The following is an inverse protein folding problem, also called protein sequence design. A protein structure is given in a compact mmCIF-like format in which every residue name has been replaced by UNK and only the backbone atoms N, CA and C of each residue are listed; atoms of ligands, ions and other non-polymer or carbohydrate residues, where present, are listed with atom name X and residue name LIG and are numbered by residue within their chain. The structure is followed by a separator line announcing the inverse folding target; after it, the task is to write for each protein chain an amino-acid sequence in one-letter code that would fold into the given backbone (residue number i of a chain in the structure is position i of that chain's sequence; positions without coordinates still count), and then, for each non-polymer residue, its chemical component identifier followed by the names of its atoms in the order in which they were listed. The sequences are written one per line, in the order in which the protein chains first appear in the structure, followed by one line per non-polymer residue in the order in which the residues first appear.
data_IF_496291629841
#
_entry.id   IF_496291629841
#
_cell.length_a   1.000
_cell.length_b   1.000
_cell.length_c   1.000
_cell.angle_alpha   90.00
_cell.angle_beta   90.00
_cell.angle_gamma   90.00
#
_symmetry.space_group_name_H-M   'P 1'
#
loop_
_entity.id
_entity.type
_entity.pdbx_description
1 polymer ?
#
# COMPACT_ATOMS: atom_id res chain seq x y z
N UNK A 1 -8.97 -39.20 -50.47
CA UNK A 1 -9.73 -39.59 -49.25
C UNK A 1 -9.15 -38.13 -48.24
N UNK A 2 -10.01 -37.05 -47.92
CA UNK A 2 -8.96 -35.73 -47.14
C UNK A 2 -10.01 -35.91 -46.53
N UNK A 3 -9.50 -36.11 -45.19
CA UNK A 3 -10.19 -35.42 -43.92
C UNK A 3 -10.13 -34.01 -43.69
N UNK A 4 -10.95 -33.42 -43.21
CA UNK A 4 -10.55 -31.59 -43.05
C UNK A 4 -10.69 -31.68 -41.12
N UNK A 5 -10.40 -30.82 -41.22
CA UNK A 5 -10.25 -30.69 -39.19
C UNK A 5 -11.49 -29.98 -38.79
N UNK A 6 -11.62 -30.66 -37.79
CA UNK A 6 -13.12 -29.88 -36.85
C UNK A 6 -12.65 -29.01 -35.92
N UNK A 7 -13.75 -28.04 -36.37
CA UNK A 7 -13.78 -26.19 -35.66
C UNK A 7 -14.05 -26.69 -34.12
N UNK A 8 -13.62 -26.76 -33.35
CA UNK A 8 -13.93 -26.32 -31.90
C UNK A 8 -14.89 -24.66 -31.77
N UNK A 9 -16.22 -24.68 -31.35
CA UNK A 9 -16.84 -23.66 -31.05
C UNK A 9 -16.61 -23.20 -30.04
N UNK A 10 -15.72 -22.56 -29.46
CA UNK A 10 -15.82 -21.58 -28.11
C UNK A 10 -17.39 -21.08 -28.12
N UNK A 11 -18.01 -21.55 -26.78
CA UNK A 11 -18.90 -20.82 -26.35
C UNK A 11 -18.56 -19.83 -25.56
N UNK A 12 -19.02 -18.74 -25.41
CA UNK A 12 -18.98 -17.77 -24.99
C UNK A 12 -19.66 -17.81 -23.38
N UNK A 13 -19.24 -17.43 -22.18
CA UNK A 13 -19.39 -17.16 -21.21
C UNK A 13 -20.06 -16.19 -20.79
N UNK A 14 -21.52 -15.71 -21.23
CA UNK A 14 -21.72 -14.30 -20.31
C UNK A 14 -21.41 -13.50 -19.18
N UNK A 15 -20.75 -13.01 -18.48
CA UNK A 15 -21.42 -12.75 -16.75
C UNK A 15 -22.45 -12.15 -16.62
N UNK A 16 -22.95 -12.96 -15.82
CA UNK A 16 -24.08 -12.36 -15.16
C UNK A 16 -24.09 -10.86 -14.09
N UNK A 17 -24.79 -9.86 -14.45
CA UNK A 17 -24.45 -8.92 -13.68
C UNK A 17 -26.13 -9.19 -12.71
N UNK A 18 -25.34 -9.19 -11.29
CA UNK A 18 -26.76 -9.28 -10.28
C UNK A 18 -26.39 -7.80 -9.69
N UNK A 19 -27.78 -7.35 -10.39
CA UNK A 19 -28.09 -6.16 -9.58
C UNK A 19 -28.57 -6.12 -7.75
N UNK A 20 -27.83 -5.48 -7.12
CA UNK A 20 -28.00 -5.15 -5.64
C UNK A 20 -28.69 -4.23 -5.78
N UNK A 21 -30.25 -4.35 -4.99
CA UNK A 21 -31.35 -3.43 -4.93
C UNK A 21 -30.85 -3.12 -3.72
N UNK A 22 -30.50 -2.04 -3.20
CA UNK A 22 -29.84 -0.90 -2.32
C UNK A 22 -31.27 -0.48 -1.29
N UNK A 23 -31.70 -0.97 -0.36
CA UNK A 23 -32.27 -0.89 0.81
C UNK A 23 -31.91 -0.03 1.43
N UNK A 24 -32.55 0.97 1.75
CA UNK A 24 -32.22 2.21 2.88
C UNK A 24 -31.83 1.76 4.23
N UNK A 25 -31.00 1.88 4.61
CA UNK A 25 -30.35 1.37 6.24
C UNK A 25 -30.34 2.68 6.69
N UNK A 26 -31.74 3.18 7.75
CA UNK A 26 -31.96 4.30 8.32
C UNK A 26 -30.47 4.08 9.18
N UNK A 27 -29.64 4.96 9.50
CA UNK A 27 -28.37 5.14 10.30
C UNK A 27 -29.06 5.80 11.41
N UNK A 28 -29.16 5.08 12.51
CA UNK A 28 -29.11 5.79 14.06
C UNK A 28 -27.92 6.59 14.02
N UNK A 29 -27.86 7.47 14.97
CA UNK A 29 -27.10 8.56 15.53
C UNK A 29 -26.36 7.25 15.95
N UNK A 30 -24.89 7.85 14.81
CA UNK A 30 -23.36 6.76 15.60
C UNK A 30 -22.79 7.90 16.34
N UNK A 31 -22.36 7.16 17.96
CA UNK A 31 -22.04 7.64 19.34
C UNK A 31 -20.46 7.84 18.46
N UNK A 32 -19.79 8.59 18.87
CA UNK A 32 -17.88 8.74 17.98
C UNK A 32 -17.80 7.29 19.41
N UNK A 33 -17.39 6.19 18.42
CA UNK A 33 -15.93 5.53 19.20
C UNK A 33 -15.14 6.32 19.99
N UNK A 34 -15.01 6.82 21.28
CA UNK A 34 -13.79 7.30 21.25
C UNK A 34 -12.46 6.60 21.09
N UNK A 35 -12.06 7.77 20.18
CA UNK A 35 -10.60 7.15 19.97
C UNK A 35 -9.78 6.82 21.51
N UNK A 36 -9.17 5.52 21.62
CA UNK A 36 -8.89 5.28 22.77
C UNK A 36 -7.21 6.02 22.56
N UNK A 37 -7.40 6.65 23.51
CA UNK A 37 -5.82 7.15 24.05
C UNK A 37 -5.04 6.31 24.24
N UNK A 38 -3.77 5.64 23.88
CA UNK A 38 -2.74 5.01 24.05
C UNK A 38 -1.60 5.59 24.30
N UNK A 39 -1.36 6.48 25.46
CA UNK A 39 -0.23 7.55 25.93
C UNK A 39 1.11 6.75 25.48
N UNK A 40 1.37 5.44 25.20
CA UNK A 40 2.44 4.63 24.62
C UNK A 40 2.58 4.77 23.38
N UNK A 41 1.72 5.43 22.72
CA UNK A 41 2.06 5.26 21.23
C UNK A 41 2.65 6.54 20.86
N UNK A 42 4.20 6.20 20.27
CA UNK A 42 5.01 7.09 19.97
C UNK A 42 6.15 6.47 18.74
N UNK A 43 6.67 6.73 18.21
CA UNK A 43 7.88 6.08 17.09
C UNK A 43 8.46 5.19 17.73
N UNK A 44 9.35 5.65 18.60
CA UNK A 44 10.44 5.17 19.15
C UNK A 44 9.69 3.50 19.59
N UNK A 45 8.02 3.16 20.28
CA UNK A 45 7.52 2.45 20.48
C UNK A 45 7.52 1.53 19.30
N UNK A 46 6.95 1.98 18.37
CA UNK A 46 6.69 1.37 17.10
C UNK A 46 8.03 0.69 15.75
N UNK A 47 9.15 1.38 16.29
CA UNK A 47 10.50 0.67 15.57
C UNK A 47 10.42 -0.51 15.39
N UNK A 48 10.60 -1.39 14.47
CA UNK A 48 11.04 -2.91 14.38
C UNK A 48 12.06 -3.11 15.22
N UNK A 49 12.53 -4.18 15.32
CA UNK A 49 13.90 -4.67 15.83
C UNK A 49 14.90 -4.78 14.52
N UNK A 50 16.16 -4.20 14.93
CA UNK A 50 16.85 -3.74 13.73
C UNK A 50 17.17 -5.27 13.45
N UNK A 51 17.17 -5.19 11.95
CA UNK A 51 18.01 -6.49 11.43
C UNK A 51 18.79 -6.52 10.23
N UNK A 52 19.59 -7.22 9.82
CA UNK A 52 20.22 -7.16 8.38
C UNK A 52 18.86 -7.10 7.39
N UNK A 53 17.95 -7.36 7.29
CA UNK A 53 16.59 -7.17 6.60
C UNK A 53 15.79 -5.87 6.59
N UNK A 54 15.78 -5.68 7.74
CA UNK A 54 15.05 -3.74 8.01
C UNK A 54 16.38 -2.92 8.03
N UNK A 55 17.35 -2.89 7.40
CA UNK A 55 18.63 -1.96 7.39
C UNK A 55 18.84 -2.11 6.09
N UNK A 56 19.04 -3.39 5.15
CA UNK A 56 19.26 -3.24 3.96
C UNK A 56 17.60 -2.79 2.88
N UNK A 57 16.77 -2.83 4.14
CA UNK A 57 15.64 -2.64 2.75
C UNK A 57 15.34 -0.93 2.89
N UNK A 58 15.90 -0.17 3.96
CA UNK A 58 16.01 1.22 4.13
C UNK A 58 17.06 2.01 3.44
N UNK A 59 18.49 1.15 2.95
CA UNK A 59 19.76 1.22 2.39
C UNK A 59 19.13 1.45 0.57
N UNK A 60 18.12 0.63 -0.03
CA UNK A 60 17.48 0.54 -0.87
C UNK A 60 16.91 1.56 -1.15
N UNK A 61 15.47 2.01 -0.47
CA UNK A 61 14.81 2.83 -0.57
C UNK A 61 15.46 4.30 -0.78
N UNK A 62 16.72 4.44 0.45
CA UNK A 62 17.37 5.90 0.27
C UNK A 62 17.95 5.86 -0.99
N UNK A 63 18.78 4.84 -1.42
CA UNK A 63 19.70 4.82 -2.23
C UNK A 63 19.16 5.22 -3.81
N UNK A 64 17.67 4.71 -4.34
CA UNK A 64 16.83 4.84 -5.36
C UNK A 64 15.54 5.90 -5.66
N UNK A 65 15.32 6.81 -4.17
CA UNK A 65 14.30 7.40 -4.30
C UNK A 65 14.58 8.75 -4.06
N UNK A 66 13.61 9.66 -3.94
CA UNK A 66 13.41 10.88 -3.71
C UNK A 66 13.40 10.84 -1.82
N UNK A 67 13.77 12.13 -1.73
CA UNK A 67 13.71 12.47 0.27
C UNK A 67 12.09 12.37 0.40
N UNK A 68 11.55 12.88 -0.64
CA UNK A 68 9.50 12.58 -0.54
C UNK A 68 9.20 10.74 -0.39
N UNK A 69 9.67 10.23 -1.26
CA UNK A 69 9.54 8.88 -1.18
C UNK A 69 9.91 8.35 0.12
N UNK A 70 11.18 8.40 0.30
CA UNK A 70 11.56 7.67 1.38
C UNK A 70 10.79 7.97 2.84
N UNK A 71 10.49 9.75 3.13
CA UNK A 71 8.89 9.65 3.48
C UNK A 71 8.21 8.99 3.51
N UNK A 72 7.62 9.35 2.76
CA UNK A 72 6.47 8.17 2.51
C UNK A 72 6.56 6.63 3.03
N UNK A 73 7.23 6.10 2.23
CA UNK A 73 7.87 4.24 2.63
C UNK A 73 7.61 4.68 4.48
N UNK A 74 8.65 5.43 5.20
CA UNK A 74 8.71 5.86 6.25
C UNK A 74 7.61 5.98 7.85
N UNK A 75 6.34 6.73 6.79
CA UNK A 75 5.14 7.28 7.28
C UNK A 75 4.69 5.91 6.83
N UNK A 76 4.00 5.48 6.03
CA UNK A 76 3.47 4.29 5.73
C UNK A 76 3.65 3.33 6.98
N UNK A 77 5.09 3.03 7.05
CA UNK A 77 5.01 1.90 8.15
C UNK A 77 4.65 2.42 9.23
N UNK A 78 4.67 3.53 10.32
CA UNK A 78 3.98 4.09 11.52
C UNK A 78 2.63 4.44 11.31
N UNK A 79 2.06 4.46 9.92
CA UNK A 79 0.75 4.49 10.16
C UNK A 79 0.36 2.96 10.42
N UNK A 80 0.67 2.41 9.58
CA UNK A 80 0.29 0.79 9.60
C UNK A 80 0.59 0.05 11.29
N UNK A 81 1.74 0.29 11.57
CA UNK A 81 2.28 -0.18 13.07
C UNK A 81 1.90 0.01 14.01
N UNK A 82 1.13 1.66 13.61
CA UNK A 82 0.32 2.52 15.05
C UNK A 82 -1.36 1.88 14.91
N UNK A 83 -1.94 1.50 13.52
CA UNK A 83 -3.12 0.73 12.88
C UNK A 83 -2.87 -0.54 13.72
N UNK A 84 -1.96 -0.67 13.22
CA UNK A 84 -2.07 -3.21 14.18
C UNK A 84 -1.93 -2.77 16.02
N UNK A 85 -1.32 -2.07 16.51
CA UNK A 85 -1.67 -1.69 17.75
C UNK A 85 -2.79 -0.61 18.48
N UNK A 86 -3.27 -0.04 17.62
CA UNK A 86 -4.82 0.43 17.96
C UNK A 86 -5.99 -0.52 17.86
N UNK A 87 -5.84 -1.05 17.06
CA UNK A 87 -6.57 -2.27 16.87
C UNK A 87 -6.57 -3.67 17.33
N UNK A 88 -5.39 -3.40 17.89
CA UNK A 88 -4.56 -5.28 18.30
C UNK A 88 -5.27 -6.40 17.86
N UNK A 89 -3.92 -5.66 15.88
CA UNK A 89 -4.25 -6.54 15.13
C UNK A 89 -2.53 -6.96 15.12
N UNK A 90 -2.00 -8.48 15.83
CA UNK A 90 -1.15 -8.96 15.64
C UNK A 90 -0.33 -9.08 14.31
N UNK A 91 0.97 -9.27 13.93
CA UNK A 91 1.75 -8.83 12.59
C UNK A 91 3.13 -8.92 12.93
N UNK A 92 3.80 -9.05 11.86
CA UNK A 92 5.10 -9.37 11.63
C UNK A 92 6.10 -7.99 11.49
N UNK A 93 6.36 -7.25 12.20
CA UNK A 93 6.89 -5.86 12.49
C UNK A 93 8.21 -5.99 11.03
N UNK A 94 8.62 -7.01 11.19
CA UNK A 94 9.96 -7.38 10.06
C UNK A 94 9.32 -6.91 8.92
N UNK A 95 8.57 -7.86 8.42
CA UNK A 95 7.85 -8.08 7.20
C UNK A 95 7.08 -7.18 6.84
N UNK A 96 6.30 -6.17 7.92
CA UNK A 96 5.57 -4.92 7.67
C UNK A 96 6.74 -4.41 7.48
N UNK A 97 7.88 -3.41 7.93
CA UNK A 97 9.06 -2.72 7.67
C UNK A 97 9.38 -2.87 6.39
N UNK A 98 9.62 -4.03 5.95
CA UNK A 98 10.33 -4.46 4.52
C UNK A 98 9.43 -4.07 3.52
N UNK A 99 8.15 -4.68 3.55
CA UNK A 99 7.02 -4.35 2.42
C UNK A 99 6.87 -2.35 2.27
N UNK A 100 6.70 -1.90 3.21
CA UNK A 100 6.56 -0.65 3.65
C UNK A 100 7.55 0.27 3.01
N UNK A 101 8.79 -0.59 2.97
CA UNK A 101 9.76 0.30 2.67
C UNK A 101 10.09 0.15 0.95
N UNK A 102 9.83 -0.67 0.65
CA UNK A 102 9.96 -1.31 -0.45
C UNK A 102 8.75 -1.55 -1.60
N UNK A 103 7.39 -0.72 -0.94
CA UNK A 103 6.33 -1.24 -2.07
C UNK A 103 6.38 -0.45 -3.23
N UNK A 104 6.63 1.11 -2.96
CA UNK A 104 6.80 2.03 -4.33
C UNK A 104 7.93 2.06 -5.34
N UNK A 105 8.56 1.07 -4.89
CA UNK A 105 9.63 0.77 -5.68
C UNK A 105 9.66 0.33 -7.30
N UNK A 106 8.22 -0.31 -7.56
CA UNK A 106 8.03 0.25 -8.91
C UNK A 106 7.76 1.27 -9.45
N UNK A 107 7.58 2.18 -8.74
CA UNK A 107 7.38 3.60 -9.39
C UNK A 107 8.93 4.58 -9.63
N UNK A 108 9.76 3.93 -9.14
CA UNK A 108 11.34 4.41 -9.53
C UNK A 108 11.89 4.02 -10.68
N UNK A 109 12.50 4.93 -11.47
CA UNK A 109 12.66 4.60 -13.15
C UNK A 109 13.95 3.44 -13.02
N UNK A 110 14.84 3.00 -12.07
CA UNK A 110 15.51 1.70 -11.98
C UNK A 110 14.80 0.76 -11.80
N UNK A 111 13.27 0.53 -10.97
CA UNK A 111 12.88 -0.89 -10.78
C UNK A 111 11.36 -0.79 -11.74
N UNK A 112 11.24 0.82 -12.84
CA UNK A 112 9.42 0.49 -13.34
C UNK A 112 9.66 -0.54 -14.42
N UNK A 113 8.95 -0.90 -14.96
CA UNK A 113 8.68 -2.25 -15.92
C UNK A 113 7.59 -1.62 -17.00
N UNK A 114 7.87 -1.37 -18.00
CA UNK A 114 7.13 -1.04 -19.13
C UNK A 114 5.54 -1.95 -19.03
N UNK A 115 5.31 -2.68 -18.80
CA UNK A 115 4.22 -4.17 -19.05
C UNK A 115 3.73 -4.08 -17.33
N UNK A 116 4.24 -5.10 -16.64
CA UNK A 116 4.03 -5.07 -15.12
C UNK A 116 3.06 -3.42 -14.55
N UNK A 117 1.88 -3.61 -13.79
CA UNK A 117 1.80 -2.82 -12.61
C UNK A 117 3.25 -2.32 -11.70
N UNK A 118 2.99 -1.00 -11.40
CA UNK A 118 4.29 -0.74 -10.07
C UNK A 118 4.14 -1.84 -9.09
N UNK A 119 2.83 -1.72 -8.73
CA UNK A 119 2.99 -3.03 -7.65
C UNK A 119 3.21 -4.45 -7.52
N UNK A 120 2.75 -4.79 -8.91
CA UNK A 120 3.41 -5.91 -9.08
C UNK A 120 4.88 -6.15 -9.36
N UNK A 121 5.55 -4.99 -9.73
CA UNK A 121 7.36 -4.39 -10.46
C UNK A 121 8.03 -4.39 -8.89
N UNK A 122 6.78 -3.64 -7.93
CA UNK A 122 7.58 -3.32 -6.69
C UNK A 122 7.81 -4.50 -5.85
N UNK A 123 6.21 -5.34 -5.89
CA UNK A 123 6.45 -6.97 -5.13
C UNK A 123 7.36 -8.06 -5.54
N UNK A 124 7.78 -8.11 -7.35
CA UNK A 124 9.03 -8.83 -7.69
C UNK A 124 10.10 -8.10 -6.87
N UNK A 125 10.65 -7.01 -6.69
CA UNK A 125 11.85 -6.74 -5.95
C UNK A 125 11.90 -6.83 -4.62
N UNK A 126 10.59 -7.10 -4.12
CA UNK A 126 10.46 -7.77 -3.25
C UNK A 126 10.91 -8.95 -2.17
N UNK A 127 10.35 -9.78 -3.94
CA UNK A 127 10.71 -11.38 -3.36
C UNK A 127 12.10 -11.35 -3.99
N UNK A 128 12.80 -10.56 -4.72
CA UNK A 128 14.31 -10.68 -5.25
C UNK A 128 15.33 -10.52 -4.23
N UNK A 129 14.75 -8.88 -3.09
CA UNK A 129 15.13 -8.79 -2.12
C UNK A 129 15.14 -9.76 -0.54
N UNK A 130 13.96 -10.03 -0.38
CA UNK A 130 13.86 -11.62 0.63
C UNK A 130 14.60 -12.81 0.37
N UNK A 131 14.97 -12.86 -1.54
CA UNK A 131 16.01 -14.25 -1.50
C UNK A 131 17.18 -13.94 -1.18
N UNK A 132 18.09 -12.73 -1.40
CA UNK A 132 19.11 -11.90 -1.12
C UNK A 132 19.32 -11.70 0.62
N UNK A 133 18.39 -11.52 1.70
CA UNK A 133 18.38 -11.20 3.02
C UNK A 133 18.38 -13.46 3.47
N UNK A 134 18.26 -14.16 2.64
CA UNK A 134 18.16 -15.59 3.18
C UNK A 134 16.76 -15.97 3.18
N UNK A 135 15.92 -15.16 3.15
CA UNK A 135 14.44 -15.79 3.49
C UNK A 135 14.02 -16.63 2.84
N UNK A 136 13.23 -17.50 3.82
CA UNK A 136 12.34 -18.77 2.97
C UNK A 136 11.58 -18.50 1.77
N UNK A 137 10.94 -19.62 0.95
CA UNK A 137 10.07 -18.93 -0.32
C UNK A 137 8.84 -18.59 0.13
N UNK A 138 8.29 -19.00 1.19
CA UNK A 138 7.05 -18.39 1.71
C UNK A 138 6.89 -17.13 2.51
N UNK A 139 8.26 -16.88 2.68
CA UNK A 139 8.37 -15.63 3.29
C UNK A 139 8.39 -14.53 2.11
N UNK A 140 9.09 -14.71 1.19
CA UNK A 140 9.50 -14.00 0.24
C UNK A 140 8.21 -14.17 -0.87
N UNK A 141 7.16 -14.63 -1.13
CA UNK A 141 5.83 -14.85 -1.63
C UNK A 141 5.06 -13.53 -0.35
N UNK A 142 4.77 -13.74 1.06
CA UNK A 142 4.73 -13.02 1.59
C UNK A 142 4.93 -11.43 1.26
N UNK A 143 5.96 -10.90 1.26
CA UNK A 143 6.23 -9.77 1.10
C UNK A 143 5.83 -9.07 -0.31
N UNK A 144 6.12 -10.29 -1.55
CA UNK A 144 5.56 -9.71 -2.12
C UNK A 144 3.67 -9.66 -2.12
N UNK A 145 3.23 -10.35 -1.90
CA UNK A 145 1.01 -10.26 -1.65
C UNK A 145 1.43 -9.13 -1.02
N UNK A 146 1.68 -8.79 0.46
CA UNK A 146 1.81 -7.67 0.97
C UNK A 146 1.95 -6.32 0.12
N UNK A 147 3.10 -6.54 -0.38
CA UNK A 147 3.23 -5.28 -1.46
C UNK A 147 1.84 -5.04 -3.01
N UNK A 148 1.88 -6.19 -3.59
CA UNK A 148 0.73 -6.12 -4.22
C UNK A 148 -0.37 -5.73 -3.87
N UNK A 149 -1.32 -6.06 -2.38
CA UNK A 149 -2.12 -5.44 -2.06
C UNK A 149 -2.29 -4.31 -1.46
N UNK A 150 -1.26 -3.53 -1.01
CA UNK A 150 -1.45 -2.37 -1.02
C UNK A 150 -2.01 -1.23 -2.09
N UNK A 151 -2.38 -1.62 -3.39
CA UNK A 151 -3.19 -1.10 -4.07
C UNK A 151 -4.50 -1.72 -4.02
N UNK A 152 -5.21 -2.66 -3.42
CA UNK A 152 -6.14 -3.16 -3.27
C UNK A 152 -7.49 -2.24 -2.70
N UNK A 153 -8.11 -2.35 -3.15
CA UNK A 153 -9.56 -1.34 -2.45
C UNK A 153 -9.68 -1.81 -0.87
N UNK A 154 -9.99 -3.49 -0.43
CA UNK A 154 -10.27 -3.74 0.57
C UNK A 154 -8.82 -4.73 1.09
N UNK A 155 -8.69 -5.22 2.29
CA UNK A 155 -7.89 -6.45 2.72
C UNK A 155 -8.40 -6.83 4.18
N UNK A 156 -8.79 -7.93 4.11
CA UNK A 156 -9.17 -8.67 5.41
C UNK A 156 -8.05 -9.02 6.23
N UNK A 157 -8.00 -8.12 7.15
CA UNK A 157 -7.11 -8.57 8.47
C UNK A 157 -7.35 -9.59 8.93
N UNK A 158 -7.96 -10.63 8.70
CA UNK A 158 -8.03 -11.61 9.37
C UNK A 158 -7.45 -12.58 8.61
N UNK A 159 -7.25 -12.61 6.99
CA UNK A 159 -6.46 -12.98 5.94
C UNK A 159 -4.81 -12.82 5.89
N UNK A 160 -5.15 -11.52 6.05
CA UNK A 160 -3.50 -10.74 5.79
C UNK A 160 -3.68 -9.61 6.78
N UNK A 161 -3.05 -9.85 7.98
CA UNK A 161 -3.00 -8.46 8.32
C UNK A 161 -1.79 -7.56 7.93
N UNK A 162 -0.90 -8.06 7.54
CA UNK A 162 0.68 -7.00 7.42
C UNK A 162 0.12 -6.31 6.06
N UNK A 163 -0.94 -7.00 5.10
CA UNK A 163 -1.44 -6.31 3.63
C UNK A 163 -2.46 -5.38 3.91
N UNK A 164 -3.27 -5.86 4.80
CA UNK A 164 -4.22 -4.82 5.46
C UNK A 164 -3.72 -3.62 6.31
N UNK A 165 -2.88 -3.77 6.97
CA UNK A 165 -1.85 -2.54 7.73
C UNK A 165 -1.57 -1.57 6.74
N UNK A 166 -0.28 -1.94 5.69
CA UNK A 166 0.10 -1.63 4.81
C UNK A 166 -1.20 -0.67 3.87
N UNK A 167 -2.07 -1.23 3.73
CA UNK A 167 -3.09 -0.98 2.76
C UNK A 167 -3.64 0.50 3.43
N UNK A 168 -3.73 0.22 4.62
CA UNK A 168 -4.97 1.46 5.76
C UNK A 168 -3.12 2.76 5.84
N UNK A 169 -2.12 2.22 6.13
CA UNK A 169 -1.39 3.60 6.24
C UNK A 169 -0.93 3.65 4.93
N UNK A 170 -0.79 3.51 3.80
CA UNK A 170 -0.61 4.41 2.44
C UNK A 170 -1.81 5.07 2.13
N UNK A 171 -3.08 4.68 2.41
CA UNK A 171 -3.90 5.17 1.79
C UNK A 171 -4.48 6.72 3.02
N UNK A 172 -3.53 6.37 3.91
CA UNK A 172 -3.52 7.69 5.09
C UNK A 172 -2.73 8.20 4.23
N UNK A 173 -1.74 7.98 4.23
CA UNK A 173 -0.46 9.04 3.75
C UNK A 173 -0.97 9.68 2.51
N UNK A 174 -1.71 8.92 1.57
CA UNK A 174 -1.99 9.47 0.07
C UNK A 174 -3.36 10.34 -0.02
N UNK A 175 -4.28 9.88 0.63
CA UNK A 175 -5.41 10.91 0.90
C UNK A 175 -6.14 10.72 1.79
N UNK A 176 -5.31 10.58 3.10
CA UNK A 176 -6.36 11.17 4.25
C UNK A 176 -7.43 10.23 4.65
N UNK A 177 -7.60 9.11 4.48
CA UNK A 177 -8.56 8.18 4.28
C UNK A 177 -8.22 7.37 6.23
N UNK A 178 -9.77 7.33 6.59
CA UNK A 178 -9.54 7.85 8.03
C UNK A 178 -8.82 8.29 9.06
N UNK A 179 -8.53 9.39 8.84
CA UNK A 179 -7.28 10.25 9.38
C UNK A 179 -7.93 10.13 10.94
N UNK A 180 -9.00 10.45 11.54
CA UNK A 180 -9.38 10.39 12.82
C UNK A 180 -9.22 9.24 13.64
N UNK A 181 -8.57 8.13 12.86
CA UNK A 181 -8.22 6.82 13.28
C UNK A 181 -6.85 6.81 14.34
N UNK A 182 -6.11 8.09 14.01
CA UNK A 182 -4.96 8.24 14.21
C UNK A 182 -5.13 9.51 15.36
N UNK A 183 -4.47 9.14 16.50
CA UNK A 183 -4.05 10.32 17.51
C UNK A 183 -3.44 11.91 16.77
N UNK A 184 -4.02 12.95 16.91
CA UNK A 184 -3.44 14.08 16.22
C UNK A 184 -2.16 14.16 16.62
N UNK A 185 -1.66 14.31 17.91
CA UNK A 185 -0.25 14.21 18.47
C UNK A 185 0.85 13.38 17.71
N UNK A 186 -0.02 11.98 17.42
CA UNK A 186 0.87 11.06 17.07
C UNK A 186 1.76 11.45 15.46
N UNK A 187 0.02 11.79 14.89
CA UNK A 187 0.41 12.47 12.97
C UNK A 187 1.25 13.10 13.39
N UNK A 188 1.29 14.18 14.22
CA UNK A 188 2.09 15.25 14.39
C UNK A 188 3.38 15.08 14.79
N UNK A 189 3.72 14.14 15.25
CA UNK A 189 5.12 13.42 15.21
C UNK A 189 5.65 13.16 14.21
N UNK A 190 4.67 12.00 14.07
CA UNK A 190 5.49 11.57 12.25
C UNK A 190 5.73 12.69 11.11
N UNK A 191 4.72 13.44 11.30
CA UNK A 191 4.72 14.42 9.85
C UNK A 191 6.24 15.21 10.57
N UNK A 192 6.66 16.03 11.56
CA UNK A 192 7.52 16.71 11.98
C UNK A 192 8.76 15.41 11.85
N UNK A 193 8.73 13.96 11.93
CA UNK A 193 9.75 13.22 11.61
C UNK A 193 10.04 12.88 10.42
N UNK A 194 9.21 12.49 9.43
CA UNK A 194 9.60 12.29 8.04
C UNK A 194 8.33 13.46 7.70
N UNK A 195 8.82 14.61 7.08
CA UNK A 195 7.78 15.48 6.11
C UNK A 195 7.18 15.19 4.94
N UNK A 196 6.61 15.73 4.36
CA UNK A 196 5.88 15.31 2.98
C UNK A 196 6.54 15.75 1.95
N UNK A 197 7.61 16.97 2.76
CA UNK A 197 8.20 17.36 1.11
C UNK A 197 7.91 17.96 -0.37
N UNK A 198 8.01 16.94 -1.28
CA UNK A 198 7.89 17.41 -2.87
C UNK A 198 6.67 16.04 -2.96
N UNK A 199 5.96 15.59 -2.06
CA UNK A 199 5.26 14.24 -2.30
C UNK A 199 4.33 14.22 -3.43
N UNK A 200 3.57 15.20 -2.89
CA UNK A 200 2.13 15.89 -3.87
C UNK A 200 2.76 15.94 -5.33
N UNK A 201 3.65 16.71 -5.83
CA UNK A 201 4.03 16.78 -7.09
C UNK A 201 4.50 15.46 -7.63
N UNK A 202 5.38 14.39 -7.04
CA UNK A 202 6.29 13.85 -7.55
C UNK A 202 5.32 12.42 -7.71
N UNK A 203 4.48 12.16 -6.64
CA UNK A 203 3.84 11.15 -6.49
C UNK A 203 2.39 11.17 -7.60
N UNK A 204 2.16 12.69 -8.10
CA UNK A 204 1.25 12.58 -9.17
C UNK A 204 1.73 12.75 -10.22
N UNK A 205 2.69 12.79 -9.95
CA UNK A 205 3.54 12.54 -11.89
C UNK A 205 3.64 11.07 -12.11
N UNK A 206 4.16 10.36 -10.97
CA UNK A 206 4.49 9.18 -11.07
C UNK A 206 3.39 8.45 -11.35
N UNK A 207 2.17 8.56 -11.07
CA UNK A 207 0.75 7.83 -11.42
C UNK A 207 0.00 8.15 -12.66
N UNK A 208 0.25 9.24 -12.98
CA UNK A 208 0.05 10.59 -14.29
C UNK A 208 0.59 9.37 -15.46
N UNK A 209 2.31 9.23 -15.31
CA UNK A 209 3.17 8.47 -16.13
C UNK A 209 2.63 7.07 -16.18
N UNK A 210 2.21 6.11 -15.22
CA UNK A 210 2.06 4.91 -14.64
C UNK A 210 0.83 4.74 -16.07
N UNK A 211 -0.20 5.53 -15.15
CA UNK A 211 -1.46 5.51 -15.73
C UNK A 211 -1.78 5.70 -17.51
N UNK A 212 -0.47 6.84 -18.49
CA UNK A 212 -0.43 6.67 -19.63
C UNK A 212 0.09 5.39 -20.16
N UNK A 213 1.30 4.95 -19.60
CA UNK A 213 1.73 3.63 -20.39
C UNK A 213 0.82 2.87 -19.91
N UNK A 214 0.72 2.27 -18.94
CA UNK A 214 -0.19 1.39 -18.46
C UNK A 214 -1.81 1.28 -17.80
N UNK A 215 -2.73 1.53 -18.81
CA UNK A 215 -4.10 2.19 -18.91
C UNK A 215 -4.90 1.59 -18.09
N UNK A 216 -4.74 0.13 -17.76
CA UNK A 216 -5.36 -1.03 -17.06
C UNK A 216 -4.90 -1.11 -16.04
N UNK A 217 -3.67 -0.44 -15.49
CA UNK A 217 -3.25 -0.62 -13.73
C UNK A 217 -3.98 -0.04 -12.74
N UNK A 218 -3.51 -0.26 -11.70
CA UNK A 218 -4.48 0.29 -10.46
C UNK A 218 -4.11 1.74 -10.28
N UNK A 219 -2.52 2.34 -11.06
CA UNK A 219 -2.36 3.64 -10.62
C UNK A 219 -3.77 4.37 -11.68
N UNK A 220 -3.68 4.06 -13.12
CA UNK A 220 -4.95 4.67 -13.78
C UNK A 220 -5.93 4.35 -13.23
N UNK A 221 -6.48 3.77 -12.63
CA UNK A 221 -7.66 3.77 -12.25
C UNK A 221 -7.66 4.85 -10.68
N UNK A 222 -6.42 4.71 -10.30
CA UNK A 222 -5.99 5.67 -8.77
C UNK A 222 -6.51 7.18 -9.58
N UNK A 223 -5.84 7.57 -10.94
CA UNK A 223 -5.39 8.79 -11.59
C UNK A 223 -6.74 9.38 -11.95
N UNK A 224 -8.04 8.05 -12.53
CA UNK A 224 -9.33 8.67 -13.37
C UNK A 224 -10.54 8.89 -11.87
N UNK A 225 -10.11 8.32 -10.65
CA UNK A 225 -10.70 8.98 -9.96
C UNK A 225 -10.31 9.96 -8.57
N UNK A 226 -9.45 10.33 -9.40
CA UNK A 226 -8.99 11.74 -8.51
C UNK A 226 -8.19 11.97 -8.03
N UNK A 227 -6.60 10.97 -7.56
CA UNK A 227 -6.05 10.62 -6.97
C UNK A 227 -4.71 11.65 -6.54
N UNK A 228 -4.72 12.44 -7.40
CA UNK A 228 -3.89 14.05 -7.33
C UNK A 228 -4.09 15.33 -6.71
N UNK A 229 -5.84 15.28 -6.90
CA UNK A 229 -6.67 16.04 -5.87
C UNK A 229 -6.91 15.81 -4.71
N UNK A 230 -6.57 14.16 -4.09
CA UNK A 230 -6.79 13.69 -2.76
C UNK A 230 -5.81 13.84 -1.94
N UNK A 231 -4.28 14.26 -2.85
CA UNK A 231 -3.82 13.83 -2.57
C UNK A 231 -2.97 15.63 -1.98
N UNK A 232 -3.24 16.17 -2.95
CA UNK A 232 -3.01 17.97 -2.81
C UNK A 232 -4.21 18.31 -1.74
N UNK A 233 -5.06 17.63 -1.20
CA UNK A 233 -6.10 18.40 -0.26
C UNK A 233 -6.26 17.65 0.86
N UNK A 234 -4.52 16.51 1.33
CA UNK A 234 -4.74 15.96 2.56
C UNK A 234 -4.55 16.53 3.69
N UNK A 235 -5.55 15.88 4.33
CA UNK A 235 -5.49 16.50 6.24
C UNK A 235 -4.19 16.58 6.96
N UNK A 236 -3.28 15.82 5.94
CA UNK A 236 -1.46 15.39 6.88
C UNK A 236 -0.44 16.33 6.18
N UNK A 237 -1.33 17.08 5.46
CA UNK A 237 -0.40 18.96 5.05
C UNK A 237 -0.35 20.19 5.90
#
# INVERSE_FOLDING_TARGET
MATGPSSLTLLGASPLMIAYASSPVVRGPRTPTSCSYDPGLNISSLLPTPSPATTAAREIVVRYSSAALVNHCERSYFWSASLGRLKRIAYDAELLYVASMLHDLGLVPAFDNHLAPFEDAGGDVGWVFGAGAGWPAERRDRVKEIIVRHMWHEVDPALDAEGHLLREGTALDISGHNVDTWPADFRAEVLRRYPRLTLVTEFTAAFEDQARRKPGCAAAAAVASGVGARLADNPLD
#
